data_IF_906878818577
#
_entry.id   IF_906878818577
#
_cell.length_a   1.000
_cell.length_b   1.000
_cell.length_c   1.000
_cell.angle_alpha   90.00
_cell.angle_beta   90.00
_cell.angle_gamma   90.00
#
_symmetry.space_group_name_H-M   'P 1'
#
loop_
_entity.id
_entity.type
_entity.pdbx_description
1 polymer ?
#
# COMPACT_ATOMS: atom_id res chain seq x y z
N UNK A 1 3.56 22.34 -16.63
CA UNK A 1 2.35 22.20 -16.65
C UNK A 1 0.91 21.77 -15.62
N UNK A 2 0.35 22.94 -15.12
CA UNK A 2 -0.69 22.91 -14.01
C UNK A 2 -1.80 21.45 -14.09
N UNK A 3 -1.40 20.29 -13.39
CA UNK A 3 -2.07 19.41 -13.84
C UNK A 3 -3.94 19.88 -13.71
N UNK A 4 -4.73 19.56 -13.90
CA UNK A 4 -6.37 20.11 -13.72
C UNK A 4 -6.42 19.08 -12.62
N UNK A 5 -6.85 19.49 -11.56
CA UNK A 5 -7.09 18.76 -10.84
C UNK A 5 -8.95 18.33 -10.79
N UNK A 6 -9.12 17.09 -10.68
CA UNK A 6 -10.40 16.51 -10.88
C UNK A 6 -11.27 17.26 -9.53
N UNK A 7 -12.34 17.48 -9.51
CA UNK A 7 -12.98 18.09 -8.43
C UNK A 7 -14.80 17.63 -9.07
N UNK A 8 -15.50 17.76 -7.87
CA UNK A 8 -17.08 17.66 -7.82
C UNK A 8 -17.25 19.02 -7.71
N UNK A 9 -18.74 19.58 -8.71
CA UNK A 9 -19.09 20.55 -8.63
C UNK A 9 -19.20 21.09 -7.15
N UNK A 10 -19.00 20.19 -6.33
CA UNK A 10 -19.35 20.89 -4.52
C UNK A 10 -17.64 20.94 -4.58
N UNK A 11 -17.04 21.31 -5.00
CA UNK A 11 -15.45 21.05 -4.63
C UNK A 11 -14.25 19.97 -3.96
N UNK A 12 -15.20 18.81 -4.02
CA UNK A 12 -14.30 17.39 -3.50
C UNK A 12 -13.40 17.38 -4.18
N UNK A 13 -11.92 17.17 -4.19
CA UNK A 13 -11.01 17.00 -5.21
C UNK A 13 -11.14 15.02 -5.28
N UNK A 14 -11.25 14.74 -6.26
CA UNK A 14 -11.57 13.30 -6.87
C UNK A 14 -10.13 12.33 -7.10
N UNK A 15 -9.35 13.19 -7.53
CA UNK A 15 -7.80 12.39 -8.20
C UNK A 15 -7.29 11.01 -7.49
N UNK A 16 -7.79 10.96 -6.35
CA UNK A 16 -6.83 10.10 -5.58
C UNK A 16 -7.94 9.01 -5.63
N UNK A 17 -9.38 9.13 -5.21
CA UNK A 17 -10.41 8.03 -5.09
C UNK A 17 -10.45 7.52 -6.94
N UNK A 18 -10.28 8.10 -7.73
CA UNK A 18 -10.28 8.11 -9.39
C UNK A 18 -8.98 6.71 -9.88
N UNK A 19 -8.01 7.59 -9.19
CA UNK A 19 -6.77 6.56 -9.19
C UNK A 19 -6.95 5.20 -8.58
N UNK A 20 -6.97 4.98 -7.43
CA UNK A 20 -7.55 3.67 -6.50
C UNK A 20 -8.83 3.15 -7.32
N UNK A 21 -9.47 3.44 -7.40
CA UNK A 21 -10.85 2.97 -8.34
C UNK A 21 -9.99 2.21 -9.29
N UNK A 22 -9.65 3.31 -10.54
CA UNK A 22 -9.27 2.59 -11.61
C UNK A 22 -8.08 1.18 -11.63
N UNK A 23 -7.13 1.47 -10.17
CA UNK A 23 -5.91 0.59 -9.85
C UNK A 23 -6.98 -0.79 -9.33
N UNK A 24 -7.92 -0.80 -8.44
CA UNK A 24 -9.02 -1.39 -8.11
C UNK A 24 -9.62 -2.50 -9.44
N UNK A 25 -10.11 -1.78 -9.87
CA UNK A 25 -10.65 -2.79 -11.19
C UNK A 25 -9.84 -3.13 -12.04
N UNK A 26 -8.80 -2.82 -12.50
CA UNK A 26 -7.72 -3.21 -13.03
C UNK A 26 -7.09 -4.75 -12.21
N UNK A 27 -7.32 -4.49 -11.23
CA UNK A 27 -6.67 -5.83 -10.06
C UNK A 27 -7.95 -6.99 -10.02
N UNK A 28 -8.44 -6.78 -10.10
CA UNK A 28 -10.35 -7.40 -10.09
C UNK A 28 -10.20 -8.25 -11.66
N UNK A 29 -10.01 -7.46 -12.74
CA UNK A 29 -9.76 -8.47 -13.83
C UNK A 29 -8.27 -8.80 -13.96
N UNK A 30 -7.55 -8.61 -13.39
CA UNK A 30 -6.06 -9.74 -13.85
C UNK A 30 -6.07 -10.78 -12.68
N UNK A 31 -6.05 -10.45 -11.68
CA UNK A 31 -5.74 -11.27 -10.44
C UNK A 31 -7.49 -12.57 -9.89
N UNK A 32 -8.13 -11.81 -9.74
CA UNK A 32 -9.77 -12.05 -9.96
C UNK A 32 -9.91 -13.09 -8.49
N UNK A 33 -9.59 -12.15 -7.84
CA UNK A 33 -9.51 -12.69 -6.13
C UNK A 33 -10.63 -13.11 -5.78
N UNK A 34 -10.54 -14.33 -4.80
CA UNK A 34 -11.10 -14.70 -4.13
C UNK A 34 -11.78 -13.89 -2.91
N UNK A 35 -11.28 -13.36 -2.30
CA UNK A 35 -11.14 -12.14 -0.68
C UNK A 35 -10.50 -10.90 -1.43
N UNK A 36 -10.63 -9.73 -1.00
CA UNK A 36 -10.06 -8.85 -0.88
C UNK A 36 -10.19 -8.00 0.26
N UNK A 37 -8.95 -6.90 0.92
CA UNK A 37 -9.38 -6.39 1.94
C UNK A 37 -8.27 -4.90 1.35
N UNK A 38 -8.50 -4.19 2.44
CA UNK A 38 -7.84 -2.65 1.95
C UNK A 38 -7.25 -2.34 3.37
N UNK A 39 -6.03 -1.96 3.91
CA UNK A 39 -5.51 -1.65 5.05
C UNK A 39 -4.84 -0.29 4.72
N UNK A 40 -5.61 0.95 5.80
CA UNK A 40 -4.99 2.12 6.09
C UNK A 40 -4.10 2.71 6.73
N UNK A 41 -3.41 3.65 6.93
CA UNK A 41 -2.67 4.41 8.25
C UNK A 41 -3.83 5.06 9.06
N UNK A 42 -4.06 4.81 10.53
CA UNK A 42 -4.78 6.03 11.20
C UNK A 42 -3.86 6.97 11.63
N UNK A 43 -4.43 8.28 11.94
CA UNK A 43 -3.81 9.60 12.54
C UNK A 43 -3.13 9.36 13.77
N UNK A 44 -2.49 8.15 13.89
CA UNK A 44 -2.28 8.16 15.79
C UNK A 44 -0.60 7.36 15.56
N UNK A 45 -0.20 7.94 16.58
CA UNK A 45 1.15 7.57 17.32
C UNK A 45 1.18 5.78 16.93
N UNK A 46 2.27 5.20 16.67
CA UNK A 46 2.11 3.71 16.50
C UNK A 46 3.33 3.45 17.55
N UNK A 47 3.57 1.99 17.38
CA UNK A 47 4.85 1.93 18.48
C UNK A 47 6.04 2.30 18.16
N UNK A 48 6.29 2.42 16.62
CA UNK A 48 7.71 2.87 16.42
C UNK A 48 7.65 4.29 16.65
N UNK A 49 6.86 5.50 16.70
CA UNK A 49 6.62 6.64 17.45
C UNK A 49 7.35 6.87 18.55
N UNK A 50 6.66 5.70 19.52
CA UNK A 50 6.90 5.57 21.07
C UNK A 50 8.05 5.19 21.39
N UNK A 51 8.30 4.12 20.60
CA UNK A 51 9.96 3.50 20.31
C UNK A 51 11.17 4.54 19.86
N UNK A 52 10.59 5.26 19.22
CA UNK A 52 12.02 6.35 18.92
C UNK A 52 10.98 8.05 18.33
N UNK A 53 11.43 8.54 18.53
CA UNK A 53 10.58 10.17 18.52
C UNK A 53 10.88 10.60 17.47
N UNK A 54 11.89 10.37 16.91
CA UNK A 54 12.13 10.95 15.16
C UNK A 54 12.18 10.08 14.22
N UNK A 55 10.79 9.11 14.39
CA UNK A 55 10.73 8.78 13.57
C UNK A 55 9.87 9.27 12.41
N UNK A 56 9.86 8.90 11.61
CA UNK A 56 8.93 9.77 10.20
C UNK A 56 9.52 11.09 10.90
N UNK A 57 10.02 11.93 11.44
CA UNK A 57 9.97 13.11 11.95
C UNK A 57 10.23 14.39 10.67
N UNK A 58 11.02 14.02 9.78
CA UNK A 58 11.15 14.77 8.77
C UNK A 58 9.78 14.35 6.87
N UNK A 59 9.10 13.71 7.48
CA UNK A 59 7.82 13.40 6.66
C UNK A 59 7.38 14.76 6.69
N UNK A 60 6.80 15.25 5.01
CA UNK A 60 5.79 16.08 4.78
C UNK A 60 4.48 15.83 5.35
N UNK A 61 3.23 16.95 5.83
CA UNK A 61 2.01 16.63 6.15
C UNK A 61 1.53 15.91 5.08
N UNK A 62 0.32 15.40 4.88
CA UNK A 62 -0.32 15.01 3.83
C UNK A 62 -1.12 16.23 3.17
N UNK A 63 -1.17 16.35 1.88
CA UNK A 63 -1.77 17.48 1.68
C UNK A 63 -3.61 17.20 1.68
N UNK A 64 -4.01 18.53 2.28
CA UNK A 64 -5.34 19.03 2.73
C UNK A 64 -6.04 18.12 1.35
N UNK A 65 -6.01 18.34 0.00
CA UNK A 65 -6.63 18.02 -1.01
C UNK A 65 -6.60 15.90 -0.92
N UNK A 66 -5.67 15.66 -0.70
CA UNK A 66 -5.67 13.97 -0.96
C UNK A 66 -6.50 13.44 1.05
N UNK A 67 -6.24 14.53 2.09
CA UNK A 67 -6.43 14.22 3.18
C UNK A 67 -8.37 14.44 3.39
N UNK A 68 -9.07 14.90 2.74
CA UNK A 68 -10.35 15.17 2.20
C UNK A 68 -10.98 14.05 1.79
N UNK A 69 -10.39 13.03 1.21
CA UNK A 69 -10.82 12.28 -0.04
C UNK A 69 -10.98 10.76 0.66
N UNK A 70 -9.98 10.66 1.88
CA UNK A 70 -9.36 9.07 2.09
C UNK A 70 -11.07 9.10 3.14
N UNK A 71 -11.71 9.53 3.79
CA UNK A 71 -12.83 9.38 4.40
C UNK A 71 -14.13 8.95 3.29
N UNK A 72 -13.97 9.59 1.99
CA UNK A 72 -15.05 9.28 0.85
C UNK A 72 -14.58 8.09 0.46
N UNK A 73 -13.31 8.02 -0.03
CA UNK A 73 -12.54 6.27 -0.41
C UNK A 73 -13.37 5.25 0.63
N UNK A 74 -13.30 5.59 1.72
CA UNK A 74 -13.90 4.43 2.84
C UNK A 74 -15.22 4.42 2.70
N UNK A 75 -16.13 5.29 2.36
CA UNK A 75 -17.37 5.03 2.06
C UNK A 75 -17.54 4.16 0.96
N UNK A 76 -17.32 4.48 0.12
CA UNK A 76 -17.26 4.01 -1.35
C UNK A 76 -16.51 2.16 -1.55
N UNK A 77 -15.53 2.67 -0.80
CA UNK A 77 -15.68 0.70 -0.54
C UNK A 77 -15.91 -0.13 0.42
N UNK A 78 -17.05 0.70 1.86
CA UNK A 78 -18.12 -0.04 2.28
C UNK A 78 -19.29 -0.07 1.69
N UNK A 79 -19.69 0.62 0.50
CA UNK A 79 -20.73 0.38 -0.63
C UNK A 79 -20.36 -0.45 -1.29
N UNK A 80 -19.08 -0.66 -1.85
CA UNK A 80 -18.67 -1.50 -2.98
C UNK A 80 -18.60 -3.17 -1.65
N UNK A 81 -18.65 -3.37 -0.65
CA UNK A 81 -18.71 -4.53 0.50
C UNK A 81 -17.40 -5.15 0.54
N UNK A 82 -16.38 -4.05 0.22
CA UNK A 82 -14.83 -4.42 0.45
C UNK A 82 -14.19 -4.15 1.91
N UNK A 83 -14.17 -4.94 2.96
CA UNK A 83 -13.20 -4.79 3.63
C UNK A 83 -12.10 -3.84 4.23
N UNK A 84 -12.47 -3.01 5.01
CA UNK A 84 -10.81 -2.17 5.07
C UNK A 84 -10.57 -2.56 6.39
N UNK A 85 -8.77 -2.62 7.04
CA UNK A 85 -8.46 -2.78 8.17
C UNK A 85 -7.77 -1.24 8.53
N UNK A 86 -7.77 -0.99 10.09
CA UNK A 86 -7.17 0.09 10.31
C UNK A 86 -6.95 -0.22 11.66
N UNK A 87 -5.86 -0.13 12.31
CA UNK A 87 -5.37 -0.62 13.56
C UNK A 87 -4.25 0.71 14.41
N UNK A 88 -5.01 1.14 15.48
CA UNK A 88 -4.17 1.66 16.39
C UNK A 88 -3.09 1.51 16.99
N UNK A 89 -1.87 2.38 16.88
CA UNK A 89 -0.79 1.75 17.34
C UNK A 89 -0.03 1.19 16.16
N UNK A 90 -0.70 0.58 14.77
CA UNK A 90 0.17 0.18 13.80
C UNK A 90 -0.22 0.63 12.34
N UNK A 91 0.55 0.61 11.53
CA UNK A 91 0.57 1.17 10.06
C UNK A 91 0.20 0.12 9.28
N UNK A 92 -0.35 0.31 7.97
CA UNK A 92 -1.34 -0.28 7.45
C UNK A 92 -0.11 -1.10 6.65
N UNK A 93 1.14 -1.24 6.77
CA UNK A 93 2.15 -2.17 6.06
C UNK A 93 2.25 -3.47 7.09
N UNK A 94 1.93 -3.32 8.30
CA UNK A 94 1.85 -3.94 9.65
C UNK A 94 0.54 -4.84 9.43
N UNK A 95 -0.40 -4.37 9.09
CA UNK A 95 -1.57 -5.18 8.73
C UNK A 95 -1.58 -5.85 7.07
N UNK A 96 -0.76 -5.44 6.34
CA UNK A 96 -0.30 -6.23 5.22
C UNK A 96 0.14 -7.65 5.06
N UNK A 97 1.45 -7.15 6.65
CA UNK A 97 2.42 -8.50 6.92
C UNK A 97 1.26 -9.29 7.64
N UNK A 98 0.23 -8.63 8.17
CA UNK A 98 -0.31 -9.84 9.35
C UNK A 98 -1.35 -10.16 8.27
N UNK A 99 -2.10 -9.83 7.58
CA UNK A 99 -2.97 -10.95 6.53
C UNK A 99 -1.91 -11.92 5.76
N UNK A 100 -0.83 -11.41 5.48
CA UNK A 100 0.05 -12.09 4.28
C UNK A 100 0.78 -13.31 4.80
N UNK A 101 0.38 -13.20 6.26
CA UNK A 101 1.29 -14.82 7.33
C UNK A 101 0.05 -15.47 7.75
N UNK A 102 -1.50 -14.49 7.42
CA UNK A 102 -2.80 -15.35 7.51
C UNK A 102 -2.91 -16.05 7.01
N UNK A 103 -2.48 -15.32 5.35
CA UNK A 103 -2.92 -15.97 4.17
C UNK A 103 -1.89 -17.84 3.63
N UNK A 104 -1.14 -17.63 4.35
CA UNK A 104 0.35 -18.51 4.21
C UNK A 104 -0.39 -19.90 5.44
N UNK A 105 -0.93 -19.42 6.39
CA UNK A 105 -1.03 -20.33 7.66
C UNK A 105 -2.47 -20.60 7.10
N UNK A 106 -3.60 -20.21 6.25
CA UNK A 106 -4.68 -21.04 5.60
C UNK A 106 -4.81 -21.36 4.23
N UNK A 107 -3.33 -21.87 3.76
CA UNK A 107 -2.96 -22.33 2.44
C UNK A 107 -3.92 -21.46 0.80
N UNK A 108 -3.77 -20.21 1.43
CA UNK A 108 -3.90 -19.52 0.66
C UNK A 108 -2.38 -18.28 -0.50
N UNK A 109 -2.77 -17.79 -1.85
CA UNK A 109 -2.17 -17.18 -2.24
C UNK A 109 -2.41 -15.92 -1.50
N UNK A 110 -1.45 -14.81 -1.43
CA UNK A 110 -1.94 -13.61 -1.38
C UNK A 110 -0.89 -12.93 -2.18
N UNK A 111 -1.70 -11.56 -2.67
CA UNK A 111 -1.03 -10.73 -3.69
C UNK A 111 -1.27 -9.31 -2.62
N UNK A 112 -0.08 -8.53 -2.61
CA UNK A 112 -0.03 -7.21 -2.20
C UNK A 112 0.32 -6.22 -2.69
N UNK A 113 -0.64 -4.97 -2.96
CA UNK A 113 -0.51 -4.68 -3.92
C UNK A 113 -0.06 -2.96 -3.02
N UNK A 114 1.13 -2.72 -3.94
CA UNK A 114 1.45 -1.27 -2.84
C UNK A 114 2.58 -0.69 -3.71
N UNK A 115 2.71 0.64 -3.04
CA UNK A 115 3.92 1.93 -3.90
C UNK A 115 5.10 1.52 -3.34
N UNK A 116 5.13 0.86 -1.80
CA UNK A 116 5.43 0.96 -0.93
C UNK A 116 7.17 -0.30 -1.63
N UNK A 117 7.85 -0.01 -1.66
CA UNK A 117 9.46 -1.04 -2.17
C UNK A 117 9.29 -2.04 -0.30
N UNK A 118 9.13 -1.16 0.86
CA UNK A 118 9.52 -1.76 2.33
C UNK A 118 9.19 -3.42 2.00
N UNK A 119 7.82 -3.19 1.22
CA UNK A 119 6.73 -4.58 1.42
C UNK A 119 7.54 -5.51 0.44
N UNK A 120 8.64 -5.63 -0.06
CA UNK A 120 8.91 -6.54 -0.59
C UNK A 120 9.59 -7.41 0.17
N UNK A 121 9.93 -7.29 1.50
CA UNK A 121 10.86 -8.15 2.39
C UNK A 121 9.06 -8.94 2.66
N UNK A 122 8.13 -9.00 2.54
CA UNK A 122 6.52 -10.00 2.35
C UNK A 122 7.03 -10.84 1.13
N UNK A 123 7.56 -11.03 0.40
CA UNK A 123 7.42 -11.89 -0.59
C UNK A 123 7.69 -13.00 -0.11
N UNK A 124 7.17 -14.35 -0.48
CA UNK A 124 7.45 -15.73 -0.37
C UNK A 124 7.10 -16.38 -1.25
N UNK A 125 7.01 -17.35 -1.19
CA UNK A 125 6.23 -19.03 -2.03
C UNK A 125 4.70 -18.97 -2.12
N UNK A 126 4.06 -18.26 -1.10
CA UNK A 126 2.39 -17.81 -1.15
C UNK A 126 2.18 -15.71 -1.57
N UNK A 127 3.58 -15.59 -1.48
CA UNK A 127 2.71 -13.86 -1.66
C UNK A 127 3.99 -13.21 -2.42
N UNK A 128 3.25 -12.37 -3.27
CA UNK A 128 3.78 -11.80 -3.97
C UNK A 128 3.20 -10.24 -3.89
N UNK A 129 4.39 -9.51 -4.44
CA UNK A 129 3.84 -7.91 -4.47
C UNK A 129 3.44 -7.20 -5.50
N UNK A 130 2.80 -6.80 -5.84
CA UNK A 130 2.55 -5.89 -7.10
C UNK A 130 2.60 -4.54 -6.81
N UNK A 131 3.87 -4.26 -7.07
CA UNK A 131 4.00 -2.90 -7.36
C UNK A 131 3.42 -1.48 -7.97
N UNK A 132 2.91 -0.64 -6.85
CA UNK A 132 2.32 0.58 -8.27
C UNK A 132 3.09 1.77 -8.67
N UNK A 133 3.60 1.77 -9.60
CA UNK A 133 4.50 3.57 -10.15
C UNK A 133 3.31 4.27 -10.60
N UNK A 134 3.63 5.46 -9.77
CA UNK A 134 2.64 6.36 -10.31
C UNK A 134 3.66 7.65 -11.50
N UNK A 135 3.64 7.33 -12.77
CA UNK A 135 4.49 8.53 -13.53
C UNK A 135 3.57 9.11 -14.36
N UNK A 136 3.46 10.72 -14.46
CA UNK A 136 2.55 11.64 -14.98
C UNK A 136 1.51 11.75 -14.97
N UNK A 137 0.49 11.05 -13.61
CA UNK A 137 -0.78 10.90 -13.70
C UNK A 137 -1.21 9.07 -14.03
N UNK A 138 -0.37 8.36 -14.48
CA UNK A 138 -0.79 7.20 -15.46
C UNK A 138 0.24 6.53 -13.85
N UNK A 139 -0.59 5.33 -13.59
CA UNK A 139 -0.22 4.31 -12.45
C UNK A 139 -0.24 3.03 -13.43
N UNK A 140 1.04 2.28 -13.19
CA UNK A 140 1.09 1.14 -13.65
C UNK A 140 1.85 -0.01 -12.90
N UNK A 141 1.41 -1.16 -12.79
CA UNK A 141 2.17 -1.99 -12.13
C UNK A 141 2.94 -3.38 -12.30
N UNK A 142 3.51 -3.28 -11.87
CA UNK A 142 4.38 -4.87 -11.90
C UNK A 142 4.80 -5.72 -10.78
N UNK A 143 4.69 -6.64 -11.08
CA UNK A 143 4.72 -8.36 -10.57
C UNK A 143 6.05 -8.37 -9.80
N UNK A 144 5.94 -8.62 -8.52
CA UNK A 144 7.10 -9.20 -7.85
C UNK A 144 7.03 -10.09 -7.34
N UNK A 145 8.11 -11.48 -7.85
CA UNK A 145 7.83 -12.86 -7.13
C UNK A 145 9.43 -12.72 -6.48
N UNK A 146 9.34 -14.30 -5.98
CA UNK A 146 10.94 -14.71 -5.35
C UNK A 146 11.73 -14.56 -6.45
N UNK A 147 11.26 -15.03 -7.59
CA UNK A 147 12.45 -14.74 -8.64
C UNK A 147 12.70 -13.52 -9.35
N UNK A 148 11.59 -12.66 -9.53
CA UNK A 148 12.04 -11.39 -9.93
C UNK A 148 12.54 -10.69 -9.05
N UNK A 149 12.38 -10.83 -7.90
CA UNK A 149 13.32 -10.00 -7.35
C UNK A 149 14.71 -10.50 -6.89
N UNK A 150 14.43 -11.86 -6.71
CA UNK A 150 16.05 -12.63 -6.91
C UNK A 150 17.46 -12.12 -8.06
N UNK A 151 16.15 -11.71 -9.23
CA UNK A 151 17.13 -10.91 -10.55
C UNK A 151 17.12 -9.69 -10.24
N UNK A 152 16.28 -8.82 -9.39
CA UNK A 152 16.97 -7.76 -9.16
C UNK A 152 17.68 -7.28 -8.61
N UNK A 153 17.52 -8.13 -7.24
CA UNK A 153 18.46 -7.26 -6.05
C UNK A 153 19.72 -8.77 -5.76
N UNK A 154 19.21 -9.64 -6.22
CA UNK A 154 20.52 -10.35 -5.92
C UNK A 154 20.68 -11.48 -4.50
N UNK A 155 19.72 -11.50 -3.62
CA UNK A 155 19.41 -11.79 -2.25
C UNK A 155 17.94 -12.04 -2.22
N UNK A 156 17.71 -13.01 -1.39
CA UNK A 156 16.29 -13.23 -1.05
C UNK A 156 15.18 -12.36 -0.69
N UNK A 157 14.33 -12.15 -0.54
CA UNK A 157 13.32 -11.13 -0.03
C UNK A 157 13.25 -10.35 1.32
N UNK A 158 13.50 -11.66 2.22
CA UNK A 158 13.75 -11.71 3.51
C UNK A 158 14.74 -11.00 4.19
N UNK A 159 16.22 -10.62 3.06
CA UNK A 159 17.52 -9.71 3.23
C UNK A 159 16.81 -8.12 3.02
N UNK A 160 15.87 -8.00 2.11
CA UNK A 160 15.59 -6.40 2.36
C UNK A 160 15.78 -5.56 3.67
N UNK A 161 15.03 -6.22 4.81
CA UNK A 161 15.07 -6.15 6.03
C UNK A 161 16.87 -5.63 6.34
N UNK A 162 17.55 -6.54 6.21
CA UNK A 162 19.29 -6.25 6.35
C UNK A 162 19.66 -5.11 5.57
N UNK A 163 19.46 -5.08 4.18
CA UNK A 163 19.76 -4.14 3.32
C UNK A 163 19.05 -2.72 4.05
N UNK A 164 18.33 -2.43 4.25
CA UNK A 164 17.36 -1.34 4.82
C UNK A 164 18.14 -0.76 6.14
N UNK A 165 18.53 -2.03 7.37
CA UNK A 165 19.27 -1.46 8.19
C UNK A 165 20.70 -0.84 7.69
N UNK A 166 21.06 -1.44 6.63
CA UNK A 166 22.60 -0.98 6.70
C UNK A 166 22.26 0.23 5.95
N UNK A 167 22.02 0.71 5.13
CA UNK A 167 21.30 1.74 4.18
C UNK A 167 20.45 2.87 5.07
N UNK A 168 20.01 2.87 6.00
CA UNK A 168 19.02 3.58 6.44
C UNK A 168 17.56 3.90 5.85
N UNK A 169 16.97 4.74 6.39
CA UNK A 169 15.56 4.80 6.06
C UNK A 169 16.12 6.34 5.26
N UNK A 170 15.91 6.36 3.97
CA UNK A 170 16.55 7.75 2.94
C UNK A 170 14.67 8.46 2.77
N UNK A 171 13.55 7.73 3.40
CA UNK A 171 12.64 8.51 3.26
C UNK A 171 11.79 9.65 3.28
#
# INVERSE_FOLDING_TARGET
GVRTMLQTHDGLYTNAIFGFLNILTKLLEEEKPEALCVTFDLHAPTFRHKAYSDYKAGRHPMPEELRMQIPVLKEVLEQMNIPRYEKEGYEADDLLGTVSRRCEAEGWDCVIVTGDKDSLQLIDAHTKVKLVTTRMGSSTTRDMTPESFFEEYGFEPIHMIDLKALMGDAS
#
